data_IF_105206407239
#
_entry.id   IF_105206407239
#
_cell.length_a   1.000
_cell.length_b   1.000
_cell.length_c   1.000
_cell.angle_alpha   90.00
_cell.angle_beta   90.00
_cell.angle_gamma   90.00
#
_symmetry.space_group_name_H-M   'P 1'
#
loop_
_entity.id
_entity.type
_entity.pdbx_description
1 polymer ?
#
# COMPACT_ATOMS: atom_id res chain seq x y z
N UNK A 1 -31.98 24.13 14.02
CA UNK A 1 -30.95 24.54 14.67
C UNK A 1 -29.60 24.09 14.35
N UNK A 2 -28.58 25.21 13.72
CA UNK A 2 -27.28 24.64 13.30
C UNK A 2 -26.54 24.26 14.28
N UNK A 3 -26.02 23.49 14.63
CA UNK A 3 -24.95 23.31 15.89
C UNK A 3 -23.89 22.94 15.17
N UNK A 4 -23.14 24.19 14.87
CA UNK A 4 -21.69 24.15 14.46
C UNK A 4 -21.00 23.36 14.92
N UNK A 5 -20.47 22.25 14.24
CA UNK A 5 -19.69 21.60 14.51
C UNK A 5 -18.43 22.35 14.77
N UNK A 6 -17.93 22.97 15.77
CA UNK A 6 -16.79 23.21 16.42
C UNK A 6 -15.75 22.11 16.68
N UNK A 7 -14.54 21.85 15.33
CA UNK A 7 -13.82 20.97 15.19
C UNK A 7 -12.83 21.49 16.11
N UNK A 8 -12.54 20.43 17.30
CA UNK A 8 -11.69 20.27 18.47
C UNK A 8 -10.44 20.17 17.93
N UNK A 9 -9.77 20.62 18.72
CA UNK A 9 -8.16 21.02 18.33
C UNK A 9 -7.61 19.29 18.38
N UNK A 10 -8.61 18.44 18.71
CA UNK A 10 -8.42 16.77 18.79
C UNK A 10 -8.68 16.40 17.23
N UNK A 11 -9.68 16.99 16.98
CA UNK A 11 -10.32 16.42 15.62
C UNK A 11 -9.43 17.04 14.27
N UNK A 12 -7.99 17.60 14.08
CA UNK A 12 -7.29 18.28 13.30
C UNK A 12 -7.22 17.37 11.90
N UNK A 13 -6.78 16.04 12.28
CA UNK A 13 -6.64 14.96 11.08
C UNK A 13 -7.70 14.72 10.64
N UNK A 14 -8.97 14.56 10.69
CA UNK A 14 -9.96 14.75 10.13
C UNK A 14 -10.59 15.86 9.32
N UNK A 15 -9.89 17.16 9.78
CA UNK A 15 -10.18 18.38 9.10
C UNK A 15 -9.36 18.27 7.51
N UNK A 16 -7.85 17.99 8.07
CA UNK A 16 -7.18 17.79 6.36
C UNK A 16 -7.73 16.30 5.39
N UNK A 17 -8.07 15.19 6.53
CA UNK A 17 -8.43 14.30 5.69
C UNK A 17 -9.76 14.82 5.24
N UNK A 18 -10.72 15.09 5.70
CA UNK A 18 -11.83 15.48 4.80
C UNK A 18 -11.46 17.03 3.17
N UNK A 19 -10.32 17.68 3.82
CA UNK A 19 -10.22 18.51 2.63
C UNK A 19 -9.71 17.94 1.48
N UNK A 20 -8.54 16.59 1.99
CA UNK A 20 -8.44 15.70 0.51
C UNK A 20 -9.53 15.17 -0.10
N UNK A 21 -10.77 14.78 0.82
CA UNK A 21 -11.61 13.89 -0.20
C UNK A 21 -12.53 14.46 -0.50
N UNK A 22 -13.15 16.00 0.02
CA UNK A 22 -14.02 16.80 -0.53
C UNK A 22 -13.21 17.78 -2.30
N UNK A 23 -11.91 17.85 -2.16
CA UNK A 23 -11.59 18.18 -3.39
C UNK A 23 -11.59 17.22 -4.11
N UNK A 24 -11.26 16.19 -4.21
CA UNK A 24 -11.45 14.79 -5.44
C UNK A 24 -12.82 15.21 -6.22
N UNK A 25 -12.20 15.53 -7.44
CA UNK A 25 -13.29 15.13 -8.30
C UNK A 25 -14.08 13.60 -8.86
N UNK A 26 -14.77 13.32 -9.79
CA UNK A 26 -15.54 12.39 -9.68
C UNK A 26 -14.50 11.55 -10.04
N UNK A 27 -14.36 9.92 -9.95
CA UNK A 27 -12.82 9.73 -10.24
C UNK A 27 -11.45 9.78 -9.89
N UNK A 28 -11.33 10.66 -9.10
CA UNK A 28 -10.08 11.02 -8.43
C UNK A 28 -9.76 10.57 -8.04
N UNK A 29 -8.17 10.59 -7.36
CA UNK A 29 -7.74 9.87 -6.12
C UNK A 29 -6.87 10.68 -5.36
N UNK A 30 -6.76 10.61 -4.35
CA UNK A 30 -5.60 11.03 -3.46
C UNK A 30 -5.19 9.86 -2.88
N UNK A 31 -3.23 10.42 -2.39
CA UNK A 31 -2.64 9.72 -1.71
C UNK A 31 -1.93 10.63 -0.91
N UNK A 32 -1.90 10.32 0.63
CA UNK A 32 -1.32 11.74 1.56
C UNK A 32 -0.73 10.83 3.12
N UNK A 33 -0.59 11.67 3.54
CA UNK A 33 0.05 10.71 4.70
C UNK A 33 -0.33 11.76 6.33
N UNK A 34 -0.57 10.49 7.12
CA UNK A 34 -1.56 10.94 8.11
C UNK A 34 -0.42 10.49 9.80
N UNK A 35 -0.36 10.97 10.85
CA UNK A 35 -0.36 10.44 11.92
C UNK A 35 -0.77 9.09 12.26
N UNK A 36 -0.20 7.96 12.80
CA UNK A 36 -0.98 6.67 13.16
C UNK A 36 -2.17 6.69 13.77
N UNK A 37 -2.54 7.99 15.11
CA UNK A 37 -2.99 8.42 16.03
C UNK A 37 -4.83 8.55 14.87
N UNK A 38 -4.70 9.02 13.82
CA UNK A 38 -5.96 9.25 12.64
C UNK A 38 -6.78 7.77 12.66
N UNK A 39 -5.69 6.58 12.74
CA UNK A 39 -6.88 5.73 12.81
C UNK A 39 -7.34 4.91 14.09
N UNK A 40 -6.81 5.20 14.87
CA UNK A 40 -7.15 4.28 16.64
C UNK A 40 -7.75 5.40 17.63
N UNK A 41 -7.67 6.84 17.37
CA UNK A 41 -8.62 7.81 18.05
C UNK A 41 -10.05 7.57 18.31
N UNK A 42 -10.66 6.90 19.32
CA UNK A 42 -12.06 7.28 19.82
C UNK A 42 -12.63 8.20 19.26
N UNK A 43 -12.18 9.29 19.78
CA UNK A 43 -13.01 11.07 19.57
C UNK A 43 -13.03 10.86 17.86
N UNK A 44 -12.65 10.15 16.65
CA UNK A 44 -12.98 10.59 16.12
C UNK A 44 -13.44 9.75 15.00
N UNK A 45 -14.07 8.51 15.61
CA UNK A 45 -14.34 7.42 15.14
C UNK A 45 -15.75 7.48 14.51
N UNK A 46 -16.98 8.53 15.05
CA UNK A 46 -18.04 9.04 14.36
C UNK A 46 -17.29 9.40 12.55
N UNK A 47 -17.11 10.11 12.35
CA UNK A 47 -15.75 10.99 11.23
C UNK A 47 -15.28 9.42 10.17
N UNK A 48 -14.66 8.90 10.63
CA UNK A 48 -13.78 7.83 10.35
C UNK A 48 -15.12 6.70 9.45
N UNK A 49 -15.96 6.48 10.76
CA UNK A 49 -17.05 5.50 10.26
C UNK A 49 -17.58 6.27 8.76
N UNK A 50 -18.04 7.43 8.35
CA UNK A 50 -18.92 7.96 7.91
C UNK A 50 -17.77 8.06 6.57
N UNK A 51 -16.49 8.22 6.32
CA UNK A 51 -15.85 7.91 5.67
C UNK A 51 -15.41 6.48 4.64
N UNK A 52 -15.44 5.95 5.77
CA UNK A 52 -15.12 4.39 5.04
C UNK A 52 -16.64 3.87 4.25
N UNK A 53 -17.80 4.39 5.42
CA UNK A 53 -18.84 4.28 4.37
C UNK A 53 -19.08 4.75 2.99
N UNK A 54 -18.26 5.83 2.92
CA UNK A 54 -18.50 6.21 1.60
C UNK A 54 -18.02 4.95 0.59
N UNK A 55 -17.53 4.42 0.43
CA UNK A 55 -17.04 3.58 -0.26
C UNK A 55 -15.71 3.51 -1.23
N UNK A 56 -14.87 5.08 -0.40
CA UNK A 56 -14.04 5.80 -1.32
C UNK A 56 -12.33 5.40 -0.42
N UNK A 57 -12.57 4.94 0.47
CA UNK A 57 -11.01 4.69 1.24
C UNK A 57 -10.88 3.29 0.57
N UNK A 58 -9.45 3.41 -0.02
CA UNK A 58 -9.10 2.25 -1.06
C UNK A 58 -8.18 1.47 -0.14
N UNK A 59 -6.91 2.00 0.00
CA UNK A 59 -5.93 1.50 0.20
C UNK A 59 -5.48 2.33 1.70
N UNK A 60 -5.30 1.51 2.79
CA UNK A 60 -4.24 2.15 3.81
C UNK A 60 -3.07 1.37 4.23
N UNK A 61 -2.02 2.06 4.40
CA UNK A 61 -0.82 1.35 4.69
C UNK A 61 -0.32 2.08 5.72
N UNK A 62 0.25 0.76 6.77
CA UNK A 62 0.61 1.36 8.31
C UNK A 62 2.39 1.44 8.16
N UNK A 63 3.08 2.56 8.09
CA UNK A 63 4.38 2.45 8.03
C UNK A 63 5.09 2.62 9.83
N UNK A 64 5.93 1.90 9.68
CA UNK A 64 7.01 1.96 10.92
C UNK A 64 7.30 3.61 11.45
N UNK A 65 8.34 3.47 12.46
CA UNK A 65 9.23 4.37 12.72
C UNK A 65 10.48 4.54 12.17
N UNK A 66 11.09 5.83 12.35
CA UNK A 66 12.05 6.18 11.17
C UNK A 66 12.37 6.57 10.10
N UNK A 67 11.19 6.83 9.25
CA UNK A 67 10.74 7.18 7.39
C UNK A 67 10.83 8.76 7.50
N UNK A 68 11.47 9.43 8.61
CA UNK A 68 11.44 10.69 8.48
C UNK A 68 12.75 11.30 9.13
N UNK A 69 13.58 12.05 8.32
CA UNK A 69 14.50 12.75 8.96
C UNK A 69 14.96 13.27 9.96
N UNK A 70 13.78 13.58 10.54
CA UNK A 70 14.04 14.57 12.02
C UNK A 70 12.67 14.00 13.29
N UNK A 71 12.37 12.94 12.87
CA UNK A 71 11.10 12.28 13.74
C UNK A 71 11.01 11.06 13.82
N UNK A 72 10.69 9.95 14.64
CA UNK A 72 10.84 8.92 14.60
C UNK A 72 9.42 7.98 15.17
N UNK A 73 8.71 9.05 14.73
CA UNK A 73 6.76 8.50 14.32
C UNK A 73 6.14 7.85 13.77
N UNK A 74 5.40 6.81 14.36
CA UNK A 74 5.22 6.06 12.75
C UNK A 74 3.79 6.80 11.98
N UNK A 75 3.60 6.58 10.85
CA UNK A 75 2.34 7.34 9.91
C UNK A 75 1.87 6.20 9.29
N UNK A 76 0.33 6.46 8.85
CA UNK A 76 -0.37 5.94 7.78
C UNK A 76 -0.46 6.47 6.82
N UNK A 77 0.04 5.71 5.65
CA UNK A 77 -0.68 6.65 4.42
C UNK A 77 -2.31 6.17 3.91
N UNK A 78 -3.14 7.32 3.35
CA UNK A 78 -4.19 6.46 3.33
C UNK A 78 -4.40 6.69 1.64
N UNK A 79 -5.05 5.98 1.05
CA UNK A 79 -5.53 6.15 -0.43
C UNK A 79 -6.95 6.18 -0.26
N UNK A 80 -7.41 7.42 -1.15
CA UNK A 80 -8.57 7.69 -1.57
C UNK A 80 -8.98 7.27 -3.19
N UNK A 81 -10.24 6.75 -3.63
CA UNK A 81 -10.39 6.24 -5.40
C UNK A 81 -12.31 6.64 -4.86
N UNK A 82 -12.29 7.86 -5.87
CA UNK A 82 -13.61 8.01 -6.49
C UNK A 82 -14.02 7.50 -7.36
N UNK A 83 -13.18 6.75 -7.72
CA UNK A 83 -13.31 5.86 -9.27
C UNK A 83 -13.28 4.27 -8.79
N UNK A 84 -13.18 3.72 -7.57
CA UNK A 84 -13.41 2.47 -7.04
C UNK A 84 -14.47 1.97 -7.84
N UNK A 85 -14.27 0.57 -8.13
CA UNK A 85 -15.42 -0.16 -9.01
C UNK A 85 -16.04 -0.81 -7.97
N UNK A 86 -17.28 -1.13 -8.00
CA UNK A 86 -18.86 -1.51 -7.07
C UNK A 86 -18.44 -2.38 -6.51
N UNK A 87 -17.92 -3.66 -7.10
CA UNK A 87 -17.35 -5.09 -6.02
C UNK A 87 -16.08 -4.31 -5.13
N UNK A 88 -15.52 -3.47 -5.41
CA UNK A 88 -14.53 -3.14 -3.91
C UNK A 88 -14.93 -1.93 -2.90
N UNK A 89 -16.32 -1.66 -3.27
CA UNK A 89 -16.86 -0.31 -2.60
C UNK A 89 -16.89 -0.62 -0.94
N UNK A 90 -16.97 -1.90 -0.49
CA UNK A 90 -17.61 -2.36 0.70
C UNK A 90 -16.00 -2.65 1.09
N UNK A 91 -14.92 -2.79 0.37
CA UNK A 91 -13.44 -3.41 0.92
C UNK A 91 -12.67 -2.35 0.80
N UNK A 92 -11.66 -2.68 1.90
CA UNK A 92 -10.53 -1.58 2.36
C UNK A 92 -9.21 -2.08 2.30
N UNK A 93 -8.27 -2.54 1.31
CA UNK A 93 -6.66 -2.68 1.76
C UNK A 93 -6.27 -2.13 2.92
N UNK A 94 -5.85 -3.26 3.86
CA UNK A 94 -4.63 -3.12 5.09
C UNK A 94 -3.59 -3.44 4.62
N UNK A 95 -2.53 -2.84 4.75
CA UNK A 95 -1.31 -3.38 4.59
C UNK A 95 -0.46 -3.09 5.89
N UNK A 96 0.29 -3.44 6.59
CA UNK A 96 1.25 -3.76 7.69
C UNK A 96 2.17 -3.58 7.01
N UNK A 97 3.01 -2.15 6.99
CA UNK A 97 4.51 -2.24 6.66
C UNK A 97 5.52 -1.90 7.55
N UNK A 98 5.19 -2.17 9.28
CA UNK A 98 6.34 -1.35 10.12
C UNK A 98 7.18 -2.00 9.90
N UNK A 99 7.49 -3.70 9.52
CA UNK A 99 8.46 -4.08 10.00
C UNK A 99 9.60 -4.39 8.21
N UNK A 100 8.95 -4.02 7.35
CA UNK A 100 9.45 -4.03 5.74
C UNK A 100 9.82 -3.04 5.68
N UNK A 101 11.07 -2.83 5.78
CA UNK A 101 11.94 -1.70 5.52
C UNK A 101 13.59 -1.98 5.32
N UNK A 102 14.20 -1.15 4.98
CA UNK A 102 15.81 -1.56 4.67
C UNK A 102 16.38 -0.19 5.72
N UNK A 103 16.85 -0.57 6.84
CA UNK A 103 17.77 0.39 7.66
C UNK A 103 19.03 1.06 7.08
N UNK A 104 19.03 2.29 6.98
CA UNK A 104 20.24 3.33 6.33
C UNK A 104 20.75 3.64 7.35
N UNK A 105 20.57 4.10 8.19
CA UNK A 105 21.13 4.37 9.27
C UNK A 105 20.54 3.96 10.69
N UNK A 106 20.87 4.09 12.27
CA UNK A 106 20.43 3.68 13.01
C UNK A 106 19.20 4.60 13.35
N UNK A 107 19.13 5.78 13.03
CA UNK A 107 17.47 6.57 12.97
C UNK A 107 16.83 7.26 11.69
N UNK A 108 17.32 6.34 10.48
CA UNK A 108 16.68 6.13 9.29
C UNK A 108 16.45 4.93 8.77
N UNK A 109 14.78 4.80 8.38
CA UNK A 109 15.01 3.24 7.78
C UNK A 109 14.19 4.11 6.20
N UNK A 110 14.43 3.10 5.11
CA UNK A 110 13.90 3.80 3.80
C UNK A 110 13.16 2.18 3.27
N UNK A 111 12.36 2.55 2.10
CA UNK A 111 11.86 1.37 1.17
C UNK A 111 12.99 1.58 -0.46
N UNK A 112 13.85 0.31 -0.26
CA UNK A 112 14.40 0.28 -1.57
C UNK A 112 13.55 0.27 -2.86
N UNK A 113 13.72 0.64 -4.05
CA UNK A 113 13.11 0.09 -5.42
C UNK A 113 12.01 -1.06 -5.18
N UNK A 114 12.30 -2.04 -5.04
CA UNK A 114 12.29 -3.56 -4.79
C UNK A 114 11.34 -3.61 -3.89
N UNK A 115 11.60 -2.96 -2.56
CA UNK A 115 10.32 -3.07 -1.55
C UNK A 115 8.87 -2.62 -1.69
N UNK A 116 9.29 -1.02 -2.64
CA UNK A 116 8.52 -0.47 -2.87
C UNK A 116 7.52 -1.26 -4.46
N UNK A 117 7.94 -1.93 -5.35
CA UNK A 117 7.66 -2.13 -5.75
C UNK A 117 6.64 -3.71 -5.60
N UNK A 118 7.35 -4.50 -4.29
CA UNK A 118 6.36 -5.29 -3.92
C UNK A 118 5.41 -4.61 -2.97
N UNK A 119 5.03 -3.72 -2.71
CA UNK A 119 4.01 -3.11 -1.65
C UNK A 119 2.99 -2.29 -3.01
N UNK A 120 3.71 -2.04 -4.31
CA UNK A 120 2.99 -1.93 -5.46
C UNK A 120 1.87 -2.32 -6.12
N UNK A 121 2.72 -4.12 -5.80
CA UNK A 121 2.03 -5.10 -6.16
C UNK A 121 0.79 -5.88 -5.58
N UNK A 122 0.91 -5.86 -4.23
CA UNK A 122 -0.28 -6.32 -3.51
C UNK A 122 -1.35 -5.40 -3.76
N UNK A 123 -1.45 -3.88 -4.08
CA UNK A 123 -2.27 -2.96 -4.81
C UNK A 123 -2.75 -3.29 -5.87
N UNK A 124 -1.54 -3.85 -7.13
CA UNK A 124 -2.53 -4.20 -8.26
C UNK A 124 -2.65 -5.29 -7.88
N UNK A 125 -2.86 -6.32 -7.62
CA UNK A 125 -3.62 -7.45 -7.03
C UNK A 125 -4.65 -7.16 -7.04
N UNK A 126 -5.33 -6.17 -6.01
CA UNK A 126 -6.10 -5.64 -4.98
C UNK A 126 -6.94 -5.05 -5.90
N UNK A 127 -6.68 -4.30 -6.65
CA UNK A 127 -7.01 -3.61 -7.93
C UNK A 127 -7.53 -4.14 -9.25
N UNK A 128 -7.10 -5.38 -9.53
CA UNK A 128 -7.80 -6.25 -10.62
C UNK A 128 -5.94 -6.11 -11.72
N UNK A 129 -5.41 -5.12 -11.40
CA UNK A 129 -3.97 -4.54 -12.26
C UNK A 129 -3.19 -5.87 -12.40
N UNK A 130 -3.31 -7.24 -13.38
CA UNK A 130 -2.78 -8.08 -13.34
C UNK A 130 -1.72 -8.58 -14.23
N UNK A 131 -1.75 -7.25 -15.01
CA UNK A 131 -0.76 -7.33 -16.01
C UNK A 131 0.51 -6.50 -15.81
N UNK A 132 0.20 -5.25 -14.78
CA UNK A 132 1.15 -4.73 -13.89
C UNK A 132 2.04 -5.37 -13.29
N UNK A 133 1.39 -6.49 -12.71
CA UNK A 133 2.09 -7.75 -11.45
C UNK A 133 3.09 -8.90 -12.37
N UNK A 134 2.30 -9.05 -13.78
CA UNK A 134 3.31 -9.40 -14.76
C UNK A 134 4.61 -8.96 -14.95
N UNK A 135 4.22 -7.56 -15.46
CA UNK A 135 5.31 -7.33 -15.36
C UNK A 135 6.90 -7.35 -14.66
N UNK A 136 6.20 -6.66 -13.60
CA UNK A 136 6.79 -7.02 -11.96
C UNK A 136 7.47 -8.29 -12.39
N UNK A 137 7.43 -9.43 -12.28
CA UNK A 137 7.74 -11.02 -11.82
C UNK A 137 8.88 -10.90 -13.04
N UNK A 138 8.65 -10.47 -14.46
CA UNK A 138 9.52 -10.86 -15.68
C UNK A 138 10.28 -9.79 -15.55
N UNK A 139 10.61 -8.43 -14.80
CA UNK A 139 11.62 -7.82 -14.59
C UNK A 139 12.30 -8.55 -13.43
N UNK A 140 12.19 -9.50 -12.03
CA UNK A 140 12.51 -9.85 -11.48
C UNK A 140 13.17 -11.08 -11.66
N UNK A 141 12.22 -12.03 -12.81
CA UNK A 141 12.98 -13.02 -13.58
C UNK A 141 14.33 -12.56 -14.27
N UNK A 142 14.14 -11.42 -15.45
CA UNK A 142 15.49 -10.85 -16.26
C UNK A 142 16.61 -10.48 -15.01
N UNK A 143 16.33 -9.52 -13.86
CA UNK A 143 17.25 -9.27 -12.76
C UNK A 143 17.84 -10.51 -12.11
N UNK A 144 17.26 -11.34 -12.23
CA UNK A 144 18.16 -12.53 -11.20
C UNK A 144 18.77 -13.39 -12.76
N UNK A 145 18.32 -12.98 -13.83
CA UNK A 145 19.12 -14.17 -14.96
C UNK A 145 20.93 -12.94 -15.17
N UNK A 146 20.55 -11.53 -15.18
CA UNK A 146 21.69 -10.91 -14.74
C UNK A 146 22.54 -11.00 -14.22
N UNK A 147 22.25 -11.16 -12.66
CA UNK A 147 22.85 -11.77 -11.46
C UNK A 147 23.73 -12.80 -11.57
N UNK A 148 22.70 -14.21 -11.93
CA UNK A 148 23.15 -15.46 -11.99
C UNK A 148 24.73 -15.08 -12.27
N UNK A 149 25.54 -14.86 -13.40
CA UNK A 149 26.77 -14.87 -13.66
C UNK A 149 27.95 -14.18 -12.23
N UNK A 150 27.11 -13.47 -11.78
CA UNK A 150 27.85 -12.42 -10.91
C UNK A 150 28.53 -13.37 -9.91
N UNK A 151 27.45 -14.58 -9.39
CA UNK A 151 27.37 -15.14 -8.25
C UNK A 151 28.17 -16.38 -8.44
N UNK A 152 28.93 -17.08 -7.34
CA UNK A 152 29.10 -18.42 -7.84
C UNK A 152 28.20 -19.44 -6.79
N UNK A 153 28.78 -21.05 -6.94
CA UNK A 153 28.02 -21.98 -6.05
C UNK A 153 26.39 -21.75 -5.85
N UNK A 154 25.91 -22.13 -4.86
CA UNK A 154 24.31 -22.25 -4.62
C UNK A 154 23.56 -21.08 -4.99
N UNK A 155 24.44 -20.24 -4.59
CA UNK A 155 23.68 -18.80 -4.89
C UNK A 155 23.15 -17.98 -6.54
N UNK A 156 24.55 -18.71 -7.29
CA UNK A 156 24.23 -18.14 -8.92
C UNK A 156 23.37 -19.15 -9.40
N UNK A 157 23.28 -20.74 -8.99
CA UNK A 157 22.36 -21.67 -9.71
C UNK A 157 20.84 -21.25 -9.17
N UNK A 158 20.54 -20.77 -7.98
CA UNK A 158 19.11 -20.35 -7.62
C UNK A 158 19.16 -19.54 -8.25
N UNK A 159 19.77 -18.65 -9.07
CA UNK A 159 19.26 -17.35 -9.32
C UNK A 159 19.20 -17.70 -10.73
N UNK A 160 19.96 -18.52 -11.60
CA UNK A 160 19.80 -19.18 -13.05
C UNK A 160 18.26 -20.05 -12.74
N UNK A 161 18.23 -20.80 -11.76
CA UNK A 161 17.05 -21.14 -11.32
C UNK A 161 15.62 -20.10 -11.84
N UNK A 162 15.35 -18.93 -11.22
CA UNK A 162 14.56 -18.39 -11.08
C UNK A 162 14.68 -17.54 -12.30
N UNK A 163 15.61 -17.24 -12.96
CA UNK A 163 15.46 -16.86 -14.18
C UNK A 163 15.18 -17.80 -15.67
N UNK A 164 15.38 -18.80 -15.21
CA UNK A 164 14.93 -19.82 -16.02
C UNK A 164 13.20 -20.44 -15.82
N UNK A 165 12.95 -20.18 -14.82
CA UNK A 165 11.94 -20.58 -14.40
C UNK A 165 10.84 -19.86 -15.15
N UNK A 166 10.04 -20.66 -15.94
CA UNK A 166 8.69 -20.61 -17.05
C UNK A 166 7.82 -20.95 -16.44
N UNK A 167 7.70 -21.49 -15.10
CA UNK A 167 6.30 -22.05 -14.00
C UNK A 167 6.42 -20.88 -12.85
N UNK A 168 6.39 -19.51 -13.06
CA UNK A 168 5.34 -18.92 -12.01
C UNK A 168 3.87 -18.73 -12.49
N UNK A 169 3.55 -19.81 -14.12
CA UNK A 169 2.50 -19.67 -13.59
C UNK A 169 1.34 -20.67 -13.38
N UNK A 170 1.76 -21.85 -12.71
CA UNK A 170 0.53 -22.53 -11.96
C UNK A 170 0.83 -21.87 -10.63
N UNK A 171 1.64 -21.16 -10.07
CA UNK A 171 1.40 -20.72 -8.46
C UNK A 171 0.79 -19.06 -8.69
N UNK A 172 0.84 -18.37 -9.99
CA UNK A 172 0.54 -17.30 -10.61
C UNK A 172 -1.30 -17.96 -10.73
N UNK A 173 -1.84 -18.59 -11.54
CA UNK A 173 -3.27 -18.66 -11.60
C UNK A 173 -3.72 -19.70 -10.52
N UNK A 174 -3.13 -20.34 -9.65
CA UNK A 174 -3.83 -20.51 -8.48
C UNK A 174 -4.27 -19.49 -7.75
N UNK A 175 -3.26 -18.76 -7.31
CA UNK A 175 -3.22 -17.52 -6.80
C UNK A 175 -5.01 -16.28 -7.36
N UNK A 176 -4.98 -16.44 -8.66
CA UNK A 176 -5.69 -15.53 -9.92
C UNK A 176 -6.46 -16.44 -9.54
N UNK A 177 -6.89 -17.86 -9.64
CA UNK A 177 -8.42 -18.11 -9.27
C UNK A 177 -8.67 -18.29 -7.91
N UNK A 178 -7.79 -18.15 -6.78
CA UNK A 178 -8.16 -17.95 -5.74
C UNK A 178 -8.80 -16.83 -5.39
N UNK A 179 -8.16 -15.46 -5.91
CA UNK A 179 -8.76 -14.26 -5.93
C UNK A 179 -10.00 -14.19 -6.42
N UNK A 180 -10.66 -14.88 -7.76
CA UNK A 180 -11.57 -14.41 -8.58
C UNK A 180 -12.77 -15.40 -7.68
N UNK A 181 -12.45 -16.08 -6.62
CA UNK A 181 -14.06 -17.36 -6.53
C UNK A 181 -13.76 -16.18 -4.74
N UNK A 182 -13.38 -15.35 -4.29
CA UNK A 182 -14.18 -14.35 -3.67
C UNK A 182 -15.28 -13.57 -4.33
#
# INVERSE_FOLDING_TARGET
>A
ENKKHEVSASGANYLWINYFYSYLKRGGRAGFVMASSATDSNAERAQRRRLVETGHVDVMLYVGNNFFYTKSLPCTLWFFDKGKPEALQDEVLFIDAQRYHTAVTTTLNEWTPWQLKNLSAIVWLYRGDVEKYRDLLEAYRCRASELAPLFGGEAGEKLMGIGAATDFAPAHEAMLAAIEQQ
#
